data_IF_733417651089
#
_entry.id   IF_733417651089
#
_cell.length_a   1.000
_cell.length_b   1.000
_cell.length_c   1.000
_cell.angle_alpha   90.00
_cell.angle_beta   90.00
_cell.angle_gamma   90.00
#
_symmetry.space_group_name_H-M   'P 1'
#
loop_
_entity.id
_entity.type
_entity.pdbx_description
1 polymer ?
#
# COMPACT_ATOMS: atom_id res chain seq x y z
N UNK A 1 -28.73 -2.62 27.73
CA UNK A 1 -27.74 -2.10 26.81
C UNK A 1 -27.19 -3.20 26.98
N UNK A 2 -26.93 -4.04 25.32
CA UNK A 2 -26.61 -5.21 25.26
C UNK A 2 -25.26 -4.78 24.91
N UNK A 3 -23.46 -4.78 25.75
CA UNK A 3 -22.44 -5.75 25.11
C UNK A 3 -22.52 -6.58 25.04
N UNK A 4 -21.88 -7.26 23.76
CA UNK A 4 -21.67 -8.36 23.24
C UNK A 4 -22.36 -9.39 22.47
N UNK A 5 -22.51 -8.41 21.23
CA UNK A 5 -22.42 -9.53 19.94
C UNK A 5 -21.83 -8.69 18.52
N UNK A 6 -20.06 -9.76 18.87
CA UNK A 6 -19.62 -9.30 17.56
C UNK A 6 -19.54 -9.89 16.59
N UNK A 7 -20.22 -9.70 15.36
CA UNK A 7 -21.40 -9.99 14.20
C UNK A 7 -19.71 -10.48 13.44
N UNK A 8 -19.53 -11.48 12.89
CA UNK A 8 -18.66 -11.86 12.06
C UNK A 8 -19.15 -12.06 11.05
N UNK A 9 -19.05 -10.99 10.08
CA UNK A 9 -19.72 -11.23 8.46
C UNK A 9 -18.28 -10.50 7.78
N UNK A 10 -18.64 -10.50 6.41
CA UNK A 10 -17.63 -10.61 5.37
C UNK A 10 -16.71 -9.25 5.63
N UNK A 11 -17.52 -7.73 6.03
CA UNK A 11 -17.02 -6.60 5.96
C UNK A 11 -16.25 -6.81 7.57
N UNK A 12 -16.48 -7.30 8.29
CA UNK A 12 -15.47 -7.14 9.36
C UNK A 12 -14.26 -7.95 9.20
N UNK A 13 -14.16 -8.76 8.56
CA UNK A 13 -12.88 -9.64 7.71
C UNK A 13 -12.12 -8.29 6.91
N UNK A 14 -12.86 -7.66 5.65
CA UNK A 14 -12.42 -6.57 5.16
C UNK A 14 -11.97 -5.57 5.82
N UNK A 15 -12.46 -4.94 6.88
CA UNK A 15 -11.73 -4.29 7.74
C UNK A 15 -10.77 -4.62 8.41
N UNK A 16 -10.36 -5.67 8.67
CA UNK A 16 -9.43 -6.39 9.83
C UNK A 16 -8.12 -6.54 8.16
N UNK A 17 -8.47 -6.99 7.03
CA UNK A 17 -7.83 -6.68 5.70
C UNK A 17 -6.76 -5.70 5.98
N UNK A 18 -7.64 -5.00 5.88
CA UNK A 18 -7.37 -3.26 5.41
C UNK A 18 -6.03 -2.86 6.59
N UNK A 19 -6.82 -3.22 7.89
CA UNK A 19 -5.84 -2.74 8.82
C UNK A 19 -4.37 -3.65 8.73
N UNK A 20 -4.18 -4.71 8.63
CA UNK A 20 -2.94 -5.66 7.76
C UNK A 20 -2.50 -5.31 6.75
N UNK A 21 -2.78 -4.65 5.91
CA UNK A 21 -2.19 -3.88 4.22
C UNK A 21 -1.70 -2.64 5.11
N UNK A 22 -2.46 -2.07 5.64
CA UNK A 22 -1.77 -0.94 6.68
C UNK A 22 -0.26 -1.23 7.09
N UNK A 23 -0.17 -2.04 8.16
CA UNK A 23 0.65 -2.47 8.66
C UNK A 23 1.98 -3.17 7.79
N UNK A 24 1.16 -3.99 6.67
CA UNK A 24 2.34 -4.29 5.29
C UNK A 24 2.91 -3.14 4.84
N UNK A 25 2.45 -1.79 4.38
CA UNK A 25 3.02 -0.67 3.76
C UNK A 25 3.85 -0.18 4.61
N UNK A 26 3.90 -0.23 6.19
CA UNK A 26 4.78 0.27 6.82
C UNK A 26 6.07 -0.19 7.13
N UNK A 27 5.55 -1.59 7.00
CA UNK A 27 6.46 -2.98 7.04
C UNK A 27 7.47 -2.63 6.16
N UNK A 28 7.38 -2.58 5.20
CA UNK A 28 8.24 -2.22 3.61
C UNK A 28 9.72 -0.95 4.58
N UNK A 29 9.51 -0.27 5.37
CA UNK A 29 10.46 0.73 5.63
C UNK A 29 10.69 0.23 6.96
N UNK A 30 10.97 -1.20 7.68
CA UNK A 30 11.55 -1.83 8.40
C UNK A 30 12.40 -3.02 8.15
N UNK A 31 11.97 -3.09 7.20
CA UNK A 31 12.64 -4.18 6.31
C UNK A 31 13.93 -4.29 6.68
N UNK A 32 14.79 -5.75 6.99
CA UNK A 32 16.37 -5.50 7.51
C UNK A 32 16.64 -4.80 8.80
N UNK A 33 15.60 -4.50 9.49
CA UNK A 33 16.27 -3.47 10.39
C UNK A 33 15.25 -4.35 12.07
N UNK A 34 14.10 -5.01 11.75
CA UNK A 34 13.12 -5.40 12.84
C UNK A 34 13.50 -6.80 13.11
N UNK A 35 13.31 -8.10 14.35
CA UNK A 35 13.07 -9.08 14.72
C UNK A 35 11.66 -9.60 14.44
N UNK A 36 11.37 -10.73 14.22
CA UNK A 36 9.79 -11.42 14.32
C UNK A 36 9.43 -10.49 15.15
N UNK A 37 9.91 -10.75 16.44
CA UNK A 37 8.91 -10.73 17.62
C UNK A 37 8.91 -8.75 17.09
N UNK A 38 9.59 -8.07 16.94
CA UNK A 38 9.27 -6.36 17.08
C UNK A 38 8.11 -6.57 16.11
N UNK A 39 8.17 -7.05 14.54
CA UNK A 39 7.44 -7.05 13.81
C UNK A 39 5.82 -7.29 14.52
N UNK A 40 5.45 -8.46 15.23
CA UNK A 40 4.57 -8.63 15.93
C UNK A 40 4.03 -7.13 16.68
N UNK A 41 4.82 -6.64 17.51
CA UNK A 41 4.62 -5.51 18.22
C UNK A 41 4.22 -4.07 17.68
N UNK A 42 4.52 -4.00 16.40
CA UNK A 42 4.72 -2.95 15.49
C UNK A 42 3.13 -3.63 14.51
N UNK A 43 2.52 -4.61 14.61
CA UNK A 43 1.74 -4.77 13.84
C UNK A 43 0.45 -4.51 14.44
N UNK A 44 0.49 -5.37 15.58
CA UNK A 44 -0.24 -4.36 17.07
C UNK A 44 -0.55 -3.24 17.08
N UNK A 45 0.42 -2.63 17.02
CA UNK A 45 -0.06 -0.90 17.47
C UNK A 45 -0.27 -0.50 15.93
N UNK A 46 0.10 -0.66 14.98
CA UNK A 46 -0.12 -0.39 13.27
C UNK A 46 -1.58 -0.40 13.49
N UNK A 47 -2.32 -1.62 13.26
CA UNK A 47 -3.42 -2.52 13.19
C UNK A 47 -4.47 -1.33 14.37
N UNK A 48 -4.24 -0.94 15.68
CA UNK A 48 -5.11 -0.68 16.61
C UNK A 48 -5.10 1.00 16.30
N UNK A 49 -3.81 1.87 15.45
CA UNK A 49 -3.62 2.68 15.41
C UNK A 49 -4.58 3.63 14.07
N UNK A 50 -4.39 2.64 13.32
CA UNK A 50 -4.96 2.62 12.07
C UNK A 50 -6.74 3.02 11.78
N UNK A 51 -7.14 1.96 12.85
CA UNK A 51 -8.65 1.86 13.21
C UNK A 51 -9.13 2.75 13.85
N UNK A 52 -8.33 3.45 15.37
CA UNK A 52 -8.71 4.30 15.85
C UNK A 52 -8.48 5.69 15.19
N UNK A 53 -7.47 5.91 14.13
CA UNK A 53 -7.30 7.27 13.11
C UNK A 53 -8.93 7.17 11.96
N UNK A 54 -9.08 5.95 11.42
CA UNK A 54 -10.18 5.96 10.50
C UNK A 54 -11.26 6.42 11.19
N UNK A 55 -11.65 5.76 12.31
CA UNK A 55 -13.10 5.79 13.19
C UNK A 55 -13.07 6.97 13.46
N UNK A 56 -12.37 7.51 14.81
CA UNK A 56 -12.37 8.36 15.38
C UNK A 56 -11.96 9.85 15.17
N UNK A 57 -10.75 10.10 13.89
CA UNK A 57 -10.38 11.06 13.28
C UNK A 57 -10.97 11.47 12.37
N UNK A 58 -10.92 10.11 11.14
CA UNK A 58 -11.23 10.84 9.98
C UNK A 58 -13.03 10.71 9.80
N UNK A 59 -13.57 9.92 10.29
CA UNK A 59 -15.38 9.94 10.72
C UNK A 59 -15.96 10.55 11.43
N UNK A 60 -14.89 10.46 12.77
CA UNK A 60 -15.74 10.74 14.09
C UNK A 60 -15.65 12.45 13.80
N UNK A 61 -14.27 13.04 13.47
CA UNK A 61 -14.10 14.49 13.62
C UNK A 61 -14.12 15.08 12.35
N UNK A 62 -13.58 14.68 11.43
CA UNK A 62 -13.42 15.36 10.06
C UNK A 62 -14.39 15.02 9.13
N UNK A 63 -15.52 13.63 9.66
CA UNK A 63 -16.30 13.49 8.53
C UNK A 63 -16.17 13.50 7.23
N UNK A 64 -15.10 12.83 7.25
CA UNK A 64 -14.56 12.53 5.77
C UNK A 64 -14.08 10.61 5.46
N UNK A 65 -15.02 10.19 4.86
CA UNK A 65 -14.61 8.76 4.29
C UNK A 65 -13.45 9.20 3.40
N UNK A 66 -12.70 7.82 3.00
CA UNK A 66 -11.15 7.86 2.24
C UNK A 66 -11.59 6.44 1.79
N UNK A 67 -12.30 6.10 0.65
CA UNK A 67 -12.45 5.60 -0.75
C UNK A 67 -10.70 4.74 -0.91
N UNK A 68 -10.86 3.47 -1.19
CA UNK A 68 -9.35 3.12 -1.56
C UNK A 68 -8.64 3.25 -0.30
N UNK A 69 -8.51 3.80 0.63
CA UNK A 69 -7.77 3.94 1.67
C UNK A 69 -6.48 4.67 1.85
N UNK A 70 -6.66 5.73 0.57
CA UNK A 70 -5.15 6.42 0.48
C UNK A 70 -4.39 7.05 1.22
N UNK A 71 -5.66 7.68 2.53
CA UNK A 71 -4.82 8.89 3.63
C UNK A 71 -4.81 7.52 4.78
N UNK A 72 -6.07 6.77 5.01
CA UNK A 72 -6.23 6.20 6.57
C UNK A 72 -5.39 5.00 6.37
N UNK A 73 -5.04 4.41 4.98
CA UNK A 73 -4.08 2.82 5.35
C UNK A 73 -2.94 3.29 4.19
N UNK A 74 -2.92 4.03 2.80
CA UNK A 74 -1.47 3.65 2.14
C UNK A 74 -0.60 5.15 2.81
N UNK A 75 -1.41 6.77 2.98
CA UNK A 75 -0.49 8.01 3.91
C UNK A 75 0.12 7.20 5.16
N UNK A 76 -1.14 6.77 5.89
CA UNK A 76 -1.08 6.77 7.39
C UNK A 76 0.00 5.26 7.84
N UNK A 77 0.12 3.90 6.56
CA UNK A 77 1.24 2.81 7.06
C UNK A 77 2.86 3.59 6.72
N UNK A 78 2.66 4.11 5.36
CA UNK A 78 4.40 4.44 4.66
C UNK A 78 4.94 5.98 6.19
N UNK A 79 3.89 6.71 6.70
CA UNK A 79 4.29 7.42 7.70
C UNK A 79 4.49 6.66 9.20
N UNK A 80 3.88 6.13 9.56
CA UNK A 80 3.93 5.00 10.34
C UNK A 80 5.61 4.56 10.38
N UNK A 81 5.32 3.85 9.39
CA UNK A 81 6.34 2.79 9.24
C UNK A 81 7.84 3.66 9.25
N UNK A 82 7.51 4.77 8.49
CA UNK A 82 8.78 5.52 8.05
C UNK A 82 9.43 6.09 9.81
N UNK A 83 8.71 7.05 10.66
CA UNK A 83 9.07 7.60 12.14
C UNK A 83 9.12 6.24 12.83
N UNK A 84 8.68 4.92 12.74
CA UNK A 84 9.30 3.51 13.34
C UNK A 84 10.35 3.42 12.86
N UNK A 85 10.96 3.31 11.79
CA UNK A 85 11.93 3.08 10.96
C UNK A 85 12.89 3.95 11.81
N UNK A 86 12.99 5.22 11.61
CA UNK A 86 13.55 6.17 12.25
C UNK A 86 14.06 6.39 13.91
N UNK A 87 13.22 5.93 14.93
CA UNK A 87 13.64 5.31 16.04
C UNK A 87 14.48 4.14 15.87
N UNK A 88 14.70 3.31 14.81
CA UNK A 88 15.04 2.02 15.26
C UNK A 88 16.54 2.75 14.16
N UNK A 89 17.69 1.90 14.45
CA UNK A 89 18.91 2.47 14.11
C UNK A 89 19.44 1.94 12.69
N UNK A 90 20.34 2.16 12.15
CA UNK A 90 20.51 1.30 10.65
C UNK A 90 20.56 0.32 10.53
N UNK A 91 20.04 -0.61 9.35
CA UNK A 91 19.95 -1.83 8.96
C UNK A 91 21.47 -2.33 8.76
N UNK A 92 21.28 -3.53 9.95
CA UNK A 92 22.46 -4.35 10.28
C UNK A 92 23.69 -4.61 9.45
N UNK A 93 22.69 -4.88 8.12
CA UNK A 93 23.95 -5.72 6.77
C UNK A 93 23.53 -5.52 5.15
N UNK A 94 24.62 -4.13 4.72
CA UNK A 94 23.96 -3.83 3.96
C UNK A 94 23.98 -5.00 2.52
N UNK A 95 24.54 -6.62 2.97
CA UNK A 95 24.61 -8.06 1.89
C UNK A 95 22.67 -7.98 1.93
N UNK A 96 22.25 -7.67 2.64
CA UNK A 96 20.46 -7.93 3.24
C UNK A 96 19.79 -7.15 2.16
N UNK A 97 20.41 -5.94 2.04
CA UNK A 97 19.78 -4.45 1.13
C UNK A 97 19.99 -4.79 -0.66
N UNK A 98 20.73 -5.96 -1.13
CA UNK A 98 21.28 -6.19 -2.18
C UNK A 98 20.48 -7.05 -2.80
N UNK A 99 19.51 -6.55 -3.51
CA UNK A 99 18.50 -7.89 -4.58
C UNK A 99 19.22 -8.88 -5.81
N UNK A 100 19.03 -10.44 -4.69
CA UNK A 100 19.31 -11.53 -5.79
C UNK A 100 18.24 -11.69 -6.96
N UNK A 101 18.63 -11.89 -8.21
CA UNK A 101 17.21 -12.35 -9.05
C UNK A 101 16.48 -12.84 -8.52
N UNK A 102 16.51 -14.16 -7.72
CA UNK A 102 15.53 -14.57 -7.75
C UNK A 102 14.65 -14.00 -6.89
N UNK A 103 14.99 -13.02 -5.89
CA UNK A 103 14.45 -12.51 -4.83
C UNK A 103 14.35 -10.79 -5.71
N UNK A 104 14.20 -10.27 -6.75
CA UNK A 104 13.31 -9.39 -7.62
C UNK A 104 12.91 -9.69 -8.78
N UNK A 105 12.46 -11.17 -9.15
CA UNK A 105 11.89 -11.90 -9.76
C UNK A 105 10.37 -11.98 -8.69
N UNK A 106 10.88 -12.44 -7.84
CA UNK A 106 9.58 -12.78 -6.65
C UNK A 106 9.07 -11.17 -5.98
N UNK A 107 9.63 -10.30 -6.24
CA UNK A 107 8.99 -9.01 -6.03
C UNK A 107 8.19 -8.37 -6.61
N UNK A 108 8.85 -9.09 -8.12
CA UNK A 108 8.09 -8.75 -9.55
C UNK A 108 6.53 -9.31 -9.63
N UNK A 109 6.79 -10.79 -9.18
CA UNK A 109 5.70 -11.45 -9.05
C UNK A 109 4.51 -10.99 -8.08
N UNK A 110 5.16 -10.49 -6.98
CA UNK A 110 3.93 -10.04 -5.65
C UNK A 110 3.64 -8.48 -6.22
N UNK A 111 4.33 -8.26 -7.18
CA UNK A 111 3.62 -6.53 -8.02
C UNK A 111 2.67 -7.08 -9.00
N UNK A 112 2.78 -8.06 -9.43
CA UNK A 112 1.96 -8.36 -11.00
C UNK A 112 0.56 -8.65 -10.09
N UNK A 113 0.71 -9.36 -9.03
CA UNK A 113 -0.47 -10.23 -8.33
C UNK A 113 -1.39 -8.87 -7.68
N UNK A 114 -0.31 -8.02 -7.23
CA UNK A 114 -1.07 -6.75 -6.42
C UNK A 114 -1.43 -5.87 -7.44
N UNK A 115 -1.22 -5.80 -8.89
CA UNK A 115 -1.97 -4.99 -9.73
C UNK A 115 -3.03 -5.75 -10.30
N UNK A 116 -3.01 -6.69 -10.35
CA UNK A 116 -4.24 -7.27 -10.76
C UNK A 116 -5.22 -7.11 -9.97
N UNK A 117 -5.51 -7.65 -8.88
CA UNK A 117 -5.95 -7.79 -7.74
C UNK A 117 -6.65 -6.04 -7.00
N UNK A 118 -5.87 -5.09 -7.25
CA UNK A 118 -6.32 -3.85 -7.08
C UNK A 118 -7.65 -3.45 -7.15
N UNK A 119 -7.97 -3.43 -8.50
CA UNK A 119 -9.48 -3.07 -8.94
C UNK A 119 -10.63 -4.00 -7.83
N UNK A 120 -10.07 -5.19 -7.59
CA UNK A 120 -10.73 -6.06 -6.17
C UNK A 120 -10.67 -5.21 -5.33
N UNK A 121 -9.55 -4.92 -4.80
CA UNK A 121 -9.54 -3.93 -3.51
C UNK A 121 -10.17 -2.93 -3.41
N UNK A 122 -10.20 -2.63 -4.28
CA UNK A 122 -11.14 -1.25 -4.68
C UNK A 122 -12.44 -1.26 -4.56
N UNK A 123 -13.09 -2.08 -5.01
CA UNK A 123 -14.78 -2.01 -5.02
C UNK A 123 -14.57 -3.22 -3.94
N UNK A 124 -13.76 -3.43 -2.86
CA UNK A 124 -14.10 -3.88 -1.60
C UNK A 124 -14.17 -2.59 -0.70
N UNK A 125 -13.08 -1.86 -1.04
CA UNK A 125 -13.47 -0.52 0.00
C UNK A 125 -14.60 0.28 -0.23
N UNK A 126 -15.42 0.13 -1.50
CA UNK A 126 -16.65 0.37 -1.68
C UNK A 126 -17.64 -0.07 -1.05
N UNK A 127 -17.51 -1.57 -0.53
CA UNK A 127 -18.22 -2.60 0.08
C UNK A 127 -18.34 -2.00 1.95
N UNK A 128 -16.98 -1.87 1.72
CA UNK A 128 -16.94 -1.68 3.36
C UNK A 128 -17.32 0.01 4.01
N UNK A 129 -17.32 0.86 2.67
CA UNK A 129 -18.02 2.32 2.62
C UNK A 129 -19.24 2.33 2.52
N UNK A 130 -20.34 1.13 2.26
CA UNK A 130 -21.16 1.01 1.69
C UNK A 130 -21.58 2.32 0.58
N UNK A 131 -21.28 2.17 -0.44
CA UNK A 131 -21.42 3.26 -1.65
C UNK A 131 -21.92 2.42 -2.30
N UNK A 132 -22.39 1.24 -2.03
CA UNK A 132 -23.29 0.59 -3.37
C UNK A 132 -23.05 -0.49 -3.97
N UNK A 133 -22.78 -1.77 -3.87
CA UNK A 133 -22.21 -3.00 -4.57
C UNK A 133 -23.33 -3.00 -5.90
N UNK A 134 -22.58 -3.66 -6.73
CA UNK A 134 -23.59 -3.53 -8.21
C UNK A 134 -23.56 -2.85 -8.77
N UNK A 135 -23.40 -1.46 -8.11
CA UNK A 135 -23.58 0.28 -9.01
C UNK A 135 -23.04 0.34 -10.02
N UNK A 136 -23.17 1.15 -10.40
CA UNK A 136 -22.15 2.38 -11.21
C UNK A 136 -20.96 2.99 -10.86
N UNK A 137 -21.12 3.06 -9.67
CA UNK A 137 -19.83 3.52 -8.76
C UNK A 137 -19.21 2.73 -9.17
N UNK A 138 -18.91 1.18 -8.67
CA UNK A 138 -18.52 0.26 -8.60
C UNK A 138 -17.65 0.16 -9.95
N UNK A 139 -18.18 -0.53 -10.78
CA UNK A 139 -17.87 -0.23 -12.38
C UNK A 139 -16.57 1.22 -12.66
N UNK A 140 -17.22 1.84 -12.53
CA UNK A 140 -16.82 3.56 -12.50
C UNK A 140 -15.22 2.76 -11.71
N UNK A 141 -14.90 2.51 -10.34
CA UNK A 141 -13.94 2.58 -9.50
C UNK A 141 -12.73 1.41 -10.47
N UNK A 142 -13.37 0.34 -10.59
CA UNK A 142 -12.48 -0.41 -11.01
C UNK A 142 -12.06 -0.17 -12.68
N UNK A 143 -12.69 0.31 -13.35
CA UNK A 143 -12.10 1.20 -14.81
C UNK A 143 -11.00 2.14 -14.42
N UNK A 144 -11.07 2.91 -13.68
CA UNK A 144 -10.32 3.88 -13.43
C UNK A 144 -9.05 3.49 -12.65
N UNK A 145 -9.56 2.61 -11.51
CA UNK A 145 -8.18 1.75 -11.26
C UNK A 145 -7.19 0.99 -12.01
N UNK A 146 -7.64 0.35 -12.86
CA UNK A 146 -7.48 -0.62 -14.18
C UNK A 146 -6.52 0.89 -14.85
N UNK A 147 -7.33 2.21 -15.33
CA UNK A 147 -6.62 2.86 -15.96
C UNK A 147 -5.77 3.79 -15.61
N UNK A 148 -5.53 4.02 -14.50
CA UNK A 148 -4.68 4.53 -13.15
C UNK A 148 -3.53 3.48 -13.03
N UNK A 149 -3.56 2.52 -12.68
CA UNK A 149 -1.86 1.91 -12.52
C UNK A 149 -1.71 1.41 -14.25
N UNK A 150 -2.61 1.39 -15.11
CA UNK A 150 -1.79 1.75 -16.56
C UNK A 150 -0.74 2.55 -17.13
N UNK A 151 -1.76 3.49 -16.61
CA UNK A 151 -0.73 5.55 -16.41
C UNK A 151 0.55 5.01 -15.68
N UNK A 152 0.13 4.90 -14.36
CA UNK A 152 1.30 4.73 -13.64
C UNK A 152 2.52 3.53 -13.78
N UNK A 153 1.91 2.81 -14.83
CA UNK A 153 2.69 1.94 -15.43
C UNK A 153 3.38 1.95 -16.39
N UNK A 154 2.90 3.00 -17.17
CA UNK A 154 3.40 3.28 -19.15
C UNK A 154 4.25 4.67 -18.33
N UNK A 155 3.91 5.40 -17.38
CA UNK A 155 5.01 6.33 -16.48
C UNK A 155 6.16 5.71 -15.96
N UNK A 156 6.15 5.11 -15.10
CA UNK A 156 6.98 4.43 -14.74
C UNK A 156 8.19 3.58 -15.71
N UNK A 157 8.06 3.27 -16.94
CA UNK A 157 8.89 2.70 -18.39
C UNK A 157 9.34 3.93 -18.82
N UNK A 158 8.41 4.48 -19.22
CA UNK A 158 8.92 6.15 -19.89
C UNK A 158 9.71 6.72 -19.42
N UNK A 159 9.73 7.08 -17.72
CA UNK A 159 10.60 7.35 -16.85
C UNK A 159 12.07 6.77 -16.93
N UNK A 160 12.12 5.42 -17.15
CA UNK A 160 13.34 4.59 -17.18
C UNK A 160 13.95 4.98 -18.14
N UNK A 161 13.46 5.04 -19.04
CA UNK A 161 13.71 5.08 -20.94
C UNK A 161 14.43 6.82 -20.60
N UNK A 162 13.48 7.63 -20.32
CA UNK A 162 14.25 9.26 -20.27
C UNK A 162 15.34 9.26 -19.54
N UNK A 163 15.79 8.45 -18.37
CA UNK A 163 17.14 8.58 -17.93
C UNK A 163 18.35 8.07 -18.59
N UNK A 164 19.23 8.50 -18.57
CA UNK A 164 20.19 8.54 -19.48
C UNK A 164 21.40 7.41 -18.45
N UNK A 165 22.71 7.65 -18.85
CA UNK A 165 23.59 6.76 -18.18
C UNK A 165 23.31 7.03 -16.64
N UNK A 166 23.12 6.30 -15.96
CA UNK A 166 23.78 6.71 -14.42
C UNK A 166 25.44 6.41 -14.72
N UNK A 167 25.73 7.44 -14.06
CA UNK A 167 27.36 8.23 -13.55
C UNK A 167 27.52 7.69 -12.62
N UNK A 168 27.14 6.89 -11.57
CA UNK A 168 27.07 6.24 -10.00
C UNK A 168 27.20 5.01 -10.05
N UNK A 169 26.68 4.33 -11.12
CA UNK A 169 26.77 2.52 -10.64
C UNK A 169 28.35 2.34 -11.51
N UNK A 170 28.99 1.42 -10.11
CA UNK A 170 30.19 1.41 -10.76
C UNK A 170 30.54 -0.10 -11.73
N UNK A 171 28.94 -0.90 -11.77
CA UNK A 171 29.25 -1.51 -12.94
C UNK A 171 28.57 -0.77 -14.25
N UNK A 172 30.07 -0.87 -15.09
CA UNK A 172 29.68 -0.39 -16.40
C UNK A 172 28.53 -0.18 -17.35
N UNK A 173 27.44 -0.77 -17.21
CA UNK A 173 25.84 -0.83 -17.95
C UNK A 173 25.82 0.59 -18.35
N UNK A 174 25.52 0.76 -19.85
CA UNK A 174 25.31 1.33 -20.39
C UNK A 174 23.82 1.82 -20.08
N UNK A 175 23.44 3.15 -20.09
CA UNK A 175 22.01 3.43 -19.74
C UNK A 175 20.87 3.58 -20.01
N UNK A 176 19.41 3.21 -19.02
CA UNK A 176 18.67 2.73 -19.50
C UNK A 176 17.92 1.48 -18.83
N UNK A 177 18.42 0.88 -17.92
CA UNK A 177 17.93 -0.04 -17.37
C UNK A 177 17.53 0.31 -15.93
N UNK A 178 16.28 -0.18 -15.93
CA UNK A 178 15.16 0.15 -14.72
C UNK A 178 15.68 -0.56 -13.58
N UNK A 179 15.83 -0.15 -12.28
CA UNK A 179 15.91 -0.78 -11.02
C UNK A 179 14.08 -1.64 -11.07
N UNK A 180 14.86 -3.04 -11.17
CA UNK A 180 12.94 -3.65 -10.89
C UNK A 180 12.93 -3.57 -9.79
N UNK A 181 13.04 -3.31 -8.72
CA UNK A 181 12.67 -2.79 -7.20
C UNK A 181 11.89 -1.64 -6.99
N UNK A 182 12.66 -0.68 -7.94
CA UNK A 182 11.38 0.65 -8.38
C UNK A 182 10.26 0.53 -9.25
N UNK A 183 10.50 -0.50 -10.16
CA UNK A 183 9.49 -0.62 -11.27
C UNK A 183 8.51 -1.25 -10.61
N UNK A 184 8.86 -2.36 -9.67
CA UNK A 184 7.93 -3.07 -9.03
C UNK A 184 6.64 -2.43 -8.00
N UNK A 185 7.07 -1.44 -7.61
CA UNK A 185 7.00 -0.34 -6.32
C UNK A 185 6.16 0.89 -7.56
N UNK A 186 6.43 1.59 -8.47
CA UNK A 186 6.05 2.29 -9.22
C UNK A 186 4.93 2.40 -9.86
N UNK A 187 4.81 0.97 -10.61
CA UNK A 187 3.72 0.72 -11.16
C UNK A 187 2.53 0.51 -10.70
N UNK A 188 2.10 0.57 -9.10
CA UNK A 188 1.53 0.30 -8.40
C UNK A 188 0.82 1.38 -7.72
N UNK A 189 1.31 2.60 -8.13
CA UNK A 189 1.39 3.97 -7.28
C UNK A 189 -0.08 4.75 -8.18
N UNK A 190 -0.43 4.55 -9.56
CA UNK A 190 -1.32 4.71 -9.82
C UNK A 190 -2.84 4.26 -9.16
N UNK A 191 -2.71 3.17 -8.19
CA UNK A 191 -3.32 2.04 -7.60
C UNK A 191 -4.25 2.81 -6.40
N UNK A 192 -3.03 3.56 -4.91
CA UNK A 192 -3.20 4.43 -5.02
C UNK A 192 -3.53 5.54 -4.66
N UNK A 193 -3.00 6.29 -5.76
CA UNK A 193 -3.26 7.33 -6.15
C UNK A 193 -4.96 7.56 -6.45
N UNK A 194 -5.72 6.90 -6.97
CA UNK A 194 -6.61 7.04 -7.81
C UNK A 194 -8.26 6.65 -6.13
N UNK A 195 -7.57 6.43 -4.59
CA UNK A 195 -8.42 6.26 -3.66
C UNK A 195 -8.67 8.13 -3.65
N UNK A 196 -9.99 8.26 -2.99
CA UNK A 196 -10.37 9.62 -2.82
C UNK A 196 -10.71 10.20 -1.21
N UNK A 197 -10.87 10.75 -0.96
CA UNK A 197 -11.25 11.42 0.38
C UNK A 197 -13.10 11.53 -0.58
N UNK A 198 -13.99 11.59 0.26
CA UNK A 198 -15.23 12.05 0.37
C UNK A 198 -16.21 12.29 1.44
N UNK A 199 -17.34 13.25 1.80
CA UNK A 199 -18.04 13.69 2.64
C UNK A 199 -18.38 12.11 2.80
N UNK A 200 -18.54 11.85 4.12
CA UNK A 200 -19.51 10.89 4.85
C UNK A 200 -21.23 11.47 4.55
N UNK A 201 -21.15 10.00 3.68
CA UNK A 201 -22.88 10.58 3.93
C UNK A 201 -24.18 10.30 4.74
#
# INVERSE_FOLDING_TARGET
>A
GSVNDLKFDFVIFLEADFAVICALIGFGALLGKTSPTQVLFYTLCVCTACIANKVYFLHGFLDVMDVGGTISLHVFGAVFGLVASATMGAANNEVLAEGSRISETGAMLGSFFLGIYWPSFMSASLAEAHIAEGSQAQWCAITNTICAIAGSTTTAYGWGAMRGPDRRTKDGCRGGRMRTHVLASARLAGGVAIGWPAPNP
#
